data_IF_574191504349
#
_entry.id   IF_574191504349
#
_cell.length_a   1.000
_cell.length_b   1.000
_cell.length_c   1.000
_cell.angle_alpha   90.00
_cell.angle_beta   90.00
_cell.angle_gamma   90.00
#
_symmetry.space_group_name_H-M   'P 1'
#
loop_
_entity.id
_entity.type
_entity.pdbx_description
1 polymer ?
#
# COMPACT_ATOMS: atom_id res chain seq x y z
N UNK A 1 -40.65 -24.41 45.56
CA UNK A 1 -42.09 -23.39 44.76
C UNK A 1 -41.95 -22.76 43.19
N UNK A 2 -42.44 -23.81 42.67
CA UNK A 2 -42.32 -24.11 41.30
C UNK A 2 -43.50 -23.09 41.13
N UNK A 3 -43.31 -22.05 39.26
CA UNK A 3 -44.59 -21.47 38.97
C UNK A 3 -43.86 -21.19 37.76
N UNK A 4 -44.80 -20.91 36.20
CA UNK A 4 -44.33 -21.49 35.46
C UNK A 4 -43.79 -21.16 34.12
N UNK A 5 -44.19 -21.80 32.98
CA UNK A 5 -43.40 -20.96 31.75
C UNK A 5 -44.62 -20.35 31.27
N UNK A 6 -44.43 -19.63 30.28
CA UNK A 6 -45.88 -18.82 29.50
C UNK A 6 -45.42 -19.09 27.86
N UNK A 7 -46.77 -20.00 27.59
CA UNK A 7 -46.26 -20.66 26.23
C UNK A 7 -47.22 -19.37 24.96
N UNK A 8 -46.73 -19.26 24.38
CA UNK A 8 -47.08 -18.50 23.18
C UNK A 8 -47.02 -19.11 21.91
N UNK A 9 -47.06 -19.19 20.27
CA UNK A 9 -47.90 -20.00 19.61
C UNK A 9 -46.82 -20.37 18.53
N UNK A 10 -46.89 -21.24 17.88
CA UNK A 10 -46.67 -21.97 16.73
C UNK A 10 -47.29 -21.52 15.57
N UNK A 11 -46.40 -20.87 14.54
CA UNK A 11 -46.79 -20.86 13.19
C UNK A 11 -47.09 -22.35 12.44
N UNK A 12 -48.21 -22.16 11.36
CA UNK A 12 -48.53 -23.66 11.12
C UNK A 12 -47.65 -23.36 9.25
N UNK A 13 -47.58 -24.41 8.41
CA UNK A 13 -47.03 -24.26 7.41
C UNK A 13 -47.53 -24.17 6.17
N UNK A 14 -46.57 -23.24 5.89
CA UNK A 14 -46.85 -23.05 4.17
C UNK A 14 -46.49 -24.06 3.42
N UNK A 15 -47.85 -23.80 2.43
CA UNK A 15 -47.81 -24.58 1.42
C UNK A 15 -47.27 -24.49 -0.18
N UNK A 16 -46.53 -25.56 -0.09
CA UNK A 16 -45.55 -25.02 -1.93
C UNK A 16 -46.40 -25.54 -2.56
N UNK A 17 -46.50 -23.87 -3.63
CA UNK A 17 -46.86 -24.21 -5.09
C UNK A 17 -46.09 -25.55 -5.49
N UNK A 18 -47.04 -26.28 -6.51
CA UNK A 18 -46.35 -26.91 -7.59
C UNK A 18 -45.73 -26.41 -8.87
N UNK A 19 -45.32 -27.55 -9.94
CA UNK A 19 -44.62 -26.38 -11.02
C UNK A 19 -45.79 -25.98 -12.34
N UNK A 20 -44.58 -24.78 -12.99
CA UNK A 20 -45.44 -24.48 -14.23
C UNK A 20 -44.61 -24.86 -15.28
N UNK A 21 -45.13 -25.13 -16.42
CA UNK A 21 -44.60 -26.21 -17.24
C UNK A 21 -43.80 -24.91 -18.43
N UNK A 22 -42.66 -25.53 -19.02
CA UNK A 22 -42.66 -25.01 -20.33
C UNK A 22 -42.69 -24.52 -21.16
N UNK A 23 -42.75 -23.47 -21.84
CA UNK A 23 -42.93 -23.06 -23.15
C UNK A 23 -41.95 -23.48 -24.44
N UNK A 24 -42.51 -23.91 -25.08
CA UNK A 24 -41.77 -24.14 -26.59
C UNK A 24 -41.03 -23.50 -27.45
N UNK A 25 -39.97 -23.90 -28.00
CA UNK A 25 -38.86 -23.23 -28.80
C UNK A 25 -39.80 -22.49 -29.79
N UNK A 26 -39.75 -21.19 -30.26
CA UNK A 26 -40.00 -20.67 -31.48
C UNK A 26 -38.67 -20.89 -32.62
N UNK A 27 -38.70 -21.01 -33.88
CA UNK A 27 -37.59 -20.82 -34.71
C UNK A 27 -36.90 -19.43 -35.43
N UNK A 28 -35.96 -19.81 -35.50
CA UNK A 28 -34.74 -18.96 -35.67
C UNK A 28 -35.11 -18.30 -37.62
N UNK A 29 -35.33 -17.17 -37.68
CA UNK A 29 -35.04 -16.98 -39.26
C UNK A 29 -33.06 -17.38 -39.52
N UNK A 30 -33.28 -17.18 -40.97
CA UNK A 30 -32.24 -17.87 -41.65
C UNK A 30 -30.98 -16.89 -41.50
N UNK A 31 -29.86 -16.41 -41.67
CA UNK A 31 -28.52 -16.01 -41.57
C UNK A 31 -28.24 -15.73 -43.51
N UNK A 32 -28.12 -14.67 -43.70
CA UNK A 32 -27.59 -13.85 -44.95
C UNK A 32 -26.69 -13.82 -44.92
N UNK A 33 -25.97 -14.55 -45.84
CA UNK A 33 -24.65 -14.42 -46.30
C UNK A 33 -24.35 -13.44 -47.52
N UNK A 34 -23.19 -12.82 -47.02
CA UNK A 34 -22.23 -11.58 -47.79
C UNK A 34 -22.05 -12.13 -49.52
N UNK A 35 -21.86 -11.62 -50.29
CA UNK A 35 -21.53 -12.78 -52.05
C UNK A 35 -20.15 -12.43 -51.58
N UNK A 36 -19.48 -13.48 -52.95
CA UNK A 36 -17.80 -13.04 -53.04
C UNK A 36 -17.90 -12.70 -54.33
N UNK A 37 -16.95 -11.42 -54.40
CA UNK A 37 -16.93 -10.94 -55.52
C UNK A 37 -16.53 -12.41 -56.46
N UNK A 38 -17.00 -12.15 -58.00
CA UNK A 38 -16.38 -13.41 -59.46
C UNK A 38 -15.21 -11.72 -59.68
N UNK A 39 -13.97 -12.64 -60.32
CA UNK A 39 -12.92 -11.92 -60.86
C UNK A 39 -13.57 -12.07 -62.10
N UNK A 40 -13.09 -11.38 -63.38
CA UNK A 40 -13.21 -10.97 -64.79
C UNK A 40 -12.15 -10.86 -64.97
N UNK A 41 -11.84 -10.99 -66.32
CA UNK A 41 -10.24 -11.13 -67.02
C UNK A 41 -9.78 -10.45 -68.26
N UNK A 42 -10.05 -8.90 -68.39
CA UNK A 42 -9.50 -7.96 -69.60
C UNK A 42 -8.96 -6.94 -69.20
N UNK A 43 -7.36 -6.47 -69.21
CA UNK A 43 -7.18 -5.52 -69.96
C UNK A 43 -5.63 -5.92 -69.72
N UNK A 44 -4.90 -5.02 -70.89
CA UNK A 44 -3.41 -5.05 -71.63
C UNK A 44 -2.96 -3.56 -71.03
N UNK A 45 -2.01 -3.68 -71.13
CA UNK A 45 -1.10 -2.74 -70.43
C UNK A 45 -0.61 -1.49 -71.57
N UNK A 46 -0.43 -0.42 -70.88
CA UNK A 46 0.71 0.61 -71.41
C UNK A 46 1.06 1.89 -70.59
N UNK A 47 2.26 1.92 -70.86
CA UNK A 47 3.00 2.94 -69.74
C UNK A 47 2.92 4.00 -69.42
N UNK A 48 2.59 4.59 -68.95
CA UNK A 48 2.95 6.01 -68.09
C UNK A 48 4.33 6.44 -67.01
N UNK A 49 5.14 7.28 -67.15
CA UNK A 49 5.96 7.36 -65.95
C UNK A 49 5.00 8.50 -64.79
N UNK A 50 6.04 8.23 -63.63
CA UNK A 50 5.69 8.40 -61.97
C UNK A 50 4.84 9.40 -61.69
N UNK A 51 3.49 9.80 -61.59
CA UNK A 51 3.06 10.59 -60.45
C UNK A 51 3.25 10.15 -58.83
N UNK A 52 3.66 11.34 -58.63
CA UNK A 52 4.04 11.28 -57.09
C UNK A 52 2.72 11.08 -56.35
N UNK A 53 2.21 9.78 -55.78
CA UNK A 53 1.20 9.95 -54.33
C UNK A 53 1.31 10.65 -53.07
N UNK A 54 0.89 11.17 -52.78
CA UNK A 54 1.10 11.56 -50.99
C UNK A 54 0.98 10.11 -50.34
N UNK A 55 1.89 10.27 -49.28
CA UNK A 55 2.04 9.13 -48.70
C UNK A 55 0.46 8.74 -48.23
N UNK A 56 0.13 7.24 -47.96
CA UNK A 56 -1.17 6.64 -47.34
C UNK A 56 -0.90 6.92 -46.05
N UNK A 57 -1.43 6.48 -44.91
CA UNK A 57 -1.19 5.76 -43.96
C UNK A 57 -0.93 4.95 -43.71
N UNK A 58 0.19 4.44 -43.53
CA UNK A 58 -0.07 2.87 -42.76
C UNK A 58 -0.59 2.36 -42.24
N UNK A 59 -1.17 1.44 -41.93
CA UNK A 59 -1.91 0.85 -40.52
C UNK A 59 -0.89 0.33 -39.29
N UNK A 60 -0.79 1.55 -38.41
CA UNK A 60 0.35 1.06 -37.27
C UNK A 60 0.30 -0.04 -36.65
N UNK A 61 1.32 -0.50 -36.91
CA UNK A 61 1.61 -2.10 -37.07
C UNK A 61 1.56 -2.55 -35.45
N UNK A 62 0.54 -3.39 -34.63
CA UNK A 62 -0.27 -3.51 -33.53
C UNK A 62 1.35 -3.24 -32.88
N UNK A 63 1.40 -2.32 -32.00
CA UNK A 63 2.58 -1.80 -31.00
C UNK A 63 2.37 -3.65 -30.20
N UNK A 64 3.44 -3.96 -30.42
CA UNK A 64 3.65 -5.79 -29.29
C UNK A 64 3.92 -4.61 -28.03
N UNK A 65 2.50 -4.59 -27.28
CA UNK A 65 2.99 -3.44 -25.50
C UNK A 65 3.43 -5.71 -25.17
N UNK A 66 4.53 -5.25 -25.33
CA UNK A 66 5.19 -6.41 -24.05
C UNK A 66 4.25 -5.85 -22.76
N UNK A 67 3.44 -6.76 -22.02
CA UNK A 67 2.91 -7.11 -21.01
C UNK A 67 4.21 -7.08 -20.14
N UNK A 68 5.59 -6.77 -20.14
CA UNK A 68 6.26 -6.32 -18.91
C UNK A 68 5.53 -6.09 -17.69
N UNK A 69 6.07 -6.81 -16.95
CA UNK A 69 5.78 -6.56 -15.38
C UNK A 69 5.64 -4.97 -15.31
N UNK A 70 4.45 -4.27 -14.62
CA UNK A 70 4.00 -2.55 -14.69
C UNK A 70 4.62 -3.09 -13.27
N UNK A 71 5.92 -2.22 -12.84
CA UNK A 71 6.35 -2.29 -11.40
C UNK A 71 6.51 -0.28 -11.88
N UNK A 72 6.25 0.13 -10.23
CA UNK A 72 6.73 1.54 -10.07
C UNK A 72 7.48 1.85 -10.09
N UNK A 73 7.94 2.93 -10.94
CA UNK A 73 9.31 3.38 -11.45
C UNK A 73 10.33 3.14 -10.51
N UNK A 74 9.91 4.05 -9.17
CA UNK A 74 11.05 4.18 -7.93
C UNK A 74 11.02 3.03 -7.22
N UNK A 75 10.57 1.81 -7.85
CA UNK A 75 10.75 0.37 -6.99
C UNK A 75 12.44 0.41 -7.11
N UNK A 76 12.81 0.25 -7.89
CA UNK A 76 14.61 0.36 -7.87
C UNK A 76 15.37 0.85 -6.71
N UNK A 77 15.00 2.23 -6.07
CA UNK A 77 15.63 3.47 -5.90
C UNK A 77 14.98 2.54 -3.93
N UNK A 78 13.61 2.61 -3.85
CA UNK A 78 12.99 1.58 -2.23
C UNK A 78 13.72 0.78 -2.02
N UNK A 79 14.55 -0.31 -3.42
CA UNK A 79 15.40 -1.38 -2.49
C UNK A 79 16.60 -0.59 -1.67
N UNK A 80 17.29 0.46 -2.77
CA UNK A 80 18.35 0.85 -2.07
C UNK A 80 18.32 1.47 -0.91
N UNK A 81 17.31 2.50 -1.01
CA UNK A 81 17.01 2.63 0.68
C UNK A 81 16.85 2.05 1.46
N UNK A 82 16.25 0.79 1.59
CA UNK A 82 16.15 -0.15 2.42
C UNK A 82 17.38 -1.22 2.84
N UNK A 83 18.35 -0.80 1.59
CA UNK A 83 19.96 -1.96 1.81
C UNK A 83 20.23 -0.68 2.69
N UNK A 84 20.23 0.74 2.53
CA UNK A 84 20.86 1.44 3.50
C UNK A 84 20.71 1.83 4.69
N UNK A 85 19.27 1.69 4.93
CA UNK A 85 18.73 1.69 5.94
C UNK A 85 19.23 0.02 7.12
N UNK A 86 19.60 -0.71 6.01
CA UNK A 86 20.18 -1.90 6.74
C UNK A 86 21.82 -1.90 7.55
N UNK A 87 22.41 -0.83 6.76
CA UNK A 87 23.31 -0.72 6.61
C UNK A 87 23.79 0.61 8.02
N UNK A 88 23.13 1.55 7.88
CA UNK A 88 22.51 2.36 9.17
C UNK A 88 22.50 1.98 10.43
N UNK A 89 21.74 0.33 10.35
CA UNK A 89 21.44 0.04 11.80
C UNK A 89 22.44 -1.06 12.18
N UNK A 90 23.03 -1.56 11.58
CA UNK A 90 24.84 -2.16 11.84
C UNK A 90 25.84 -0.91 12.51
N UNK A 91 25.59 0.17 11.87
CA UNK A 91 26.98 1.19 11.93
C UNK A 91 26.10 1.26 13.23
N UNK A 92 24.84 1.77 13.51
CA UNK A 92 24.68 2.58 15.04
C UNK A 92 24.53 1.27 16.20
N UNK A 93 24.64 0.14 15.65
CA UNK A 93 25.02 -1.31 16.81
C UNK A 93 27.03 -1.35 16.98
N UNK A 94 27.71 -0.57 15.88
CA UNK A 94 29.08 -1.01 15.92
C UNK A 94 29.19 0.49 16.96
N UNK A 95 28.12 1.36 17.33
CA UNK A 95 29.00 2.20 18.14
C UNK A 95 28.96 2.30 19.41
N UNK A 96 30.24 1.94 19.98
CA UNK A 96 30.90 1.68 21.14
C UNK A 96 31.55 2.72 21.99
N UNK A 97 31.69 4.36 21.34
CA UNK A 97 32.61 5.32 21.46
C UNK A 97 31.88 6.37 22.81
N UNK A 98 32.52 6.38 23.28
CA UNK A 98 31.64 7.07 24.98
C UNK A 98 31.49 8.32 24.57
N UNK A 99 30.12 9.11 24.67
CA UNK A 99 29.64 10.29 24.35
C UNK A 99 29.88 11.08 26.07
N UNK A 100 30.62 12.42 25.50
CA UNK A 100 30.99 13.45 26.67
C UNK A 100 30.00 13.64 27.44
N UNK A 101 30.40 13.68 28.41
CA UNK A 101 29.58 13.99 29.88
C UNK A 101 28.91 14.72 29.95
N UNK A 102 29.24 16.02 29.15
CA UNK A 102 28.65 17.60 29.77
C UNK A 102 26.77 17.12 28.57
N UNK A 103 27.12 16.07 27.77
CA UNK A 103 25.91 16.01 26.59
C UNK A 103 25.06 14.98 27.54
N UNK A 104 25.28 14.00 28.80
CA UNK A 104 24.54 13.47 29.35
C UNK A 104 24.61 13.99 31.18
N UNK A 105 25.05 15.48 31.55
CA UNK A 105 24.35 16.05 32.10
C UNK A 105 22.82 16.16 32.59
N UNK A 106 22.71 17.02 31.23
CA UNK A 106 21.49 17.13 30.88
C UNK A 106 19.92 16.33 30.85
N UNK A 107 20.46 14.41 31.56
CA UNK A 107 19.66 13.79 31.21
C UNK A 107 19.20 13.39 32.77
N UNK A 108 19.82 13.53 33.62
CA UNK A 108 19.28 12.80 35.01
C UNK A 108 20.43 13.44 36.14
N UNK A 109 19.74 14.05 37.53
CA UNK A 109 20.92 14.48 38.36
C UNK A 109 21.09 13.28 38.94
N UNK A 110 21.60 12.13 38.85
CA UNK A 110 21.79 10.72 39.08
C UNK A 110 22.27 9.62 38.40
N UNK A 111 23.39 9.78 38.00
CA UNK A 111 24.53 8.85 37.13
C UNK A 111 25.32 8.14 37.69
N UNK A 112 25.55 6.90 37.75
CA UNK A 112 26.67 5.91 37.94
C UNK A 112 26.95 5.93 36.69
N UNK A 113 28.48 6.17 36.81
CA UNK A 113 29.88 6.08 36.43
C UNK A 113 29.51 5.04 34.90
N UNK A 114 28.82 4.87 34.28
CA UNK A 114 28.78 3.69 33.17
C UNK A 114 29.09 4.86 31.81
N UNK A 115 29.83 4.42 31.20
CA UNK A 115 29.96 5.16 29.65
C UNK A 115 28.58 5.16 29.11
N UNK A 116 28.20 6.00 28.68
CA UNK A 116 26.57 6.11 27.82
C UNK A 116 27.41 6.53 26.58
N UNK A 117 27.19 5.34 25.60
CA UNK A 117 27.43 5.29 24.46
C UNK A 117 26.17 5.68 23.29
N UNK A 118 26.40 5.92 22.21
CA UNK A 118 25.39 6.15 20.79
C UNK A 118 24.44 4.22 20.85
N UNK A 119 25.08 3.17 21.31
CA UNK A 119 24.54 2.14 20.85
C UNK A 119 22.91 1.94 22.26
N UNK A 120 23.59 2.67 22.99
CA UNK A 120 22.34 2.59 24.46
C UNK A 120 21.82 3.54 24.52
N UNK A 121 21.79 4.83 24.05
CA UNK A 121 21.15 5.78 23.90
C UNK A 121 20.01 5.16 22.62
N UNK A 122 20.76 5.08 21.72
CA UNK A 122 19.24 4.21 20.63
C UNK A 122 18.84 3.20 21.48
N UNK A 123 19.27 2.32 21.85
CA UNK A 123 18.58 1.14 22.56
C UNK A 123 17.56 1.72 23.42
N UNK A 124 17.36 2.68 24.20
CA UNK A 124 16.68 3.50 25.21
C UNK A 124 15.48 4.26 24.35
N UNK A 125 15.81 4.94 23.45
CA UNK A 125 14.80 5.60 22.63
C UNK A 125 13.97 4.31 21.68
N UNK A 126 14.71 3.83 20.91
CA UNK A 126 14.10 2.07 20.12
C UNK A 126 12.91 2.00 21.46
N UNK A 127 13.61 1.57 22.39
CA UNK A 127 12.37 1.22 23.36
C UNK A 127 11.12 1.91 23.31
N UNK A 128 11.22 3.18 24.29
CA UNK A 128 10.42 4.17 24.07
C UNK A 128 9.41 4.15 22.29
N UNK A 129 9.98 4.52 22.00
CA UNK A 129 9.24 4.48 20.86
C UNK A 129 8.41 3.49 20.10
N UNK A 130 8.87 2.01 20.50
CA UNK A 130 8.69 1.12 19.91
C UNK A 130 7.11 1.15 20.97
N UNK A 131 7.31 1.20 22.53
CA UNK A 131 6.13 1.17 23.04
C UNK A 131 5.05 1.92 23.12
N UNK A 132 5.51 3.42 22.81
CA UNK A 132 4.17 4.17 22.66
C UNK A 132 3.58 4.14 21.29
N UNK A 133 4.25 3.77 19.97
CA UNK A 133 3.87 3.04 19.00
C UNK A 133 2.79 1.75 19.52
N UNK A 134 3.04 0.98 20.52
CA UNK A 134 2.11 0.13 21.29
C UNK A 134 1.10 0.48 22.07
N UNK A 135 0.64 1.86 22.45
CA UNK A 135 -0.39 2.06 22.99
C UNK A 135 -1.30 3.16 21.94
N UNK A 136 -1.06 3.29 20.93
CA UNK A 136 -1.90 4.05 19.74
C UNK A 136 -3.23 2.58 19.93
N UNK A 137 -4.63 3.64 19.99
CA UNK A 137 -5.92 3.15 20.39
C UNK A 137 -6.63 3.32 18.92
N UNK A 138 -7.92 2.86 18.22
CA UNK A 138 -8.42 2.90 17.73
C UNK A 138 -9.38 4.26 17.71
N UNK A 139 -9.56 4.69 19.00
CA UNK A 139 -10.29 6.04 18.88
C UNK A 139 -9.99 6.88 18.28
N UNK A 140 -11.01 7.54 17.88
CA UNK A 140 -10.12 9.11 17.21
C UNK A 140 -9.91 9.88 18.52
N UNK A 141 -8.65 10.71 17.89
CA UNK A 141 -7.84 11.98 18.66
C UNK A 141 -7.70 11.40 20.17
N UNK A 142 -7.52 10.26 20.10
CA UNK A 142 -7.27 9.82 21.56
C UNK A 142 -5.00 9.62 21.73
N UNK A 143 -4.97 9.59 20.38
CA UNK A 143 -3.77 9.30 20.15
C UNK A 143 -2.40 10.68 20.42
N UNK A 144 -3.48 11.75 20.52
CA UNK A 144 -2.55 12.89 20.52
C UNK A 144 -1.52 13.09 21.46
N UNK A 145 -1.46 12.60 22.68
CA UNK A 145 -0.71 11.91 23.71
C UNK A 145 0.93 10.88 23.06
N UNK A 146 0.45 10.43 22.17
CA UNK A 146 1.81 9.22 21.72
C UNK A 146 2.44 9.96 20.28
N UNK A 147 1.26 10.58 19.94
CA UNK A 147 2.10 11.40 18.53
C UNK A 147 3.00 12.53 19.14
N UNK A 148 2.50 13.53 20.33
CA UNK A 148 3.69 14.47 20.73
C UNK A 148 4.83 13.17 21.64
N UNK A 149 4.81 12.58 21.94
CA UNK A 149 5.86 11.75 22.90
C UNK A 149 7.09 11.35 21.43
N UNK A 150 6.34 10.66 20.29
CA UNK A 150 7.00 10.25 19.35
C UNK A 150 8.11 11.55 18.77
N UNK A 151 7.27 12.93 18.88
CA UNK A 151 7.83 13.95 18.08
C UNK A 151 8.81 14.12 19.21
N UNK A 152 8.39 14.55 20.31
CA UNK A 152 9.60 14.90 20.86
C UNK A 152 10.61 13.98 21.28
N UNK A 153 11.02 12.60 21.08
CA UNK A 153 11.75 11.55 21.35
C UNK A 153 12.67 11.40 19.87
N UNK A 154 12.26 12.10 18.62
CA UNK A 154 12.65 12.70 17.43
C UNK A 154 13.33 13.54 17.46
N UNK A 155 12.81 14.81 18.19
CA UNK A 155 13.42 16.15 18.17
C UNK A 155 14.68 16.14 19.26
N UNK A 156 14.85 15.11 20.18
CA UNK A 156 15.69 15.05 21.08
C UNK A 156 16.90 14.08 20.07
N UNK A 157 17.00 13.04 19.28
CA UNK A 157 17.30 12.49 18.11
C UNK A 157 18.84 13.42 17.51
N UNK A 158 17.84 14.34 17.28
CA UNK A 158 18.37 15.62 16.32
C UNK A 158 19.40 16.46 16.80
N UNK A 159 19.38 16.65 18.43
CA UNK A 159 20.16 17.56 19.34
C UNK A 159 21.54 16.60 19.92
N UNK A 160 21.29 14.94 19.74
CA UNK A 160 22.30 14.43 20.15
C UNK A 160 23.46 14.25 19.50
N UNK A 161 24.39 14.59 19.48
CA UNK A 161 25.67 14.47 18.65
C UNK A 161 26.02 13.22 18.29
N UNK A 162 25.53 12.14 17.38
CA UNK A 162 26.07 11.12 16.17
C UNK A 162 26.40 11.88 15.08
N UNK A 163 27.31 10.41 14.28
CA UNK A 163 28.01 10.77 13.08
C UNK A 163 26.93 11.39 12.20
N UNK A 164 27.46 12.12 11.17
CA UNK A 164 26.66 12.65 10.22
C UNK A 164 26.36 11.73 8.98
N UNK A 165 25.28 11.74 8.51
CA UNK A 165 25.14 11.07 7.26
C UNK A 165 24.48 12.21 6.45
N UNK A 166 24.62 11.47 5.14
CA UNK A 166 23.96 12.15 4.03
C UNK A 166 22.98 12.13 3.52
N UNK A 167 21.79 12.59 3.65
CA UNK A 167 20.09 12.45 3.73
C UNK A 167 20.05 11.48 2.33
N UNK A 168 20.31 12.15 1.59
CA UNK A 168 20.17 11.78 -0.16
C UNK A 168 20.30 10.18 0.11
N UNK A 169 20.45 9.17 0.43
CA UNK A 169 20.74 7.87 0.46
C UNK A 169 19.44 7.44 1.30
N UNK A 170 18.81 8.05 1.91
CA UNK A 170 17.20 7.54 2.03
C UNK A 170 15.88 8.20 2.12
N UNK A 171 16.29 8.77 1.02
CA UNK A 171 15.35 9.65 0.07
C UNK A 171 15.40 8.82 -1.31
N UNK A 172 13.41 9.05 -1.12
CA UNK A 172 13.27 8.77 -3.36
C UNK A 172 13.68 10.09 -3.72
N UNK A 173 13.32 11.29 -3.53
CA UNK A 173 13.45 11.93 -4.75
C UNK A 173 14.22 13.04 -3.74
N UNK A 174 15.84 13.33 -3.75
CA UNK A 174 16.14 13.77 -2.93
C UNK A 174 16.63 15.08 -3.58
N UNK A 175 16.33 16.23 -2.99
CA UNK A 175 16.17 17.87 -3.65
C UNK A 175 17.86 18.00 -3.65
N UNK A 176 18.10 18.76 -5.33
CA UNK A 176 18.99 19.27 -5.15
C UNK A 176 20.32 20.78 -4.88
N UNK A 177 19.32 21.12 -4.48
CA UNK A 177 19.81 22.04 -3.67
C UNK A 177 19.00 22.53 -2.22
N UNK A 178 19.77 23.68 -1.72
CA UNK A 178 18.90 23.90 -0.16
C UNK A 178 17.30 24.76 -0.66
N UNK A 179 16.82 24.66 -0.06
CA UNK A 179 15.13 25.33 -0.30
C UNK A 179 14.86 26.38 0.93
N UNK A 180 14.42 27.19 0.71
CA UNK A 180 14.19 28.83 1.33
C UNK A 180 13.04 28.46 2.23
N UNK A 181 13.68 28.49 3.42
CA UNK A 181 12.37 27.98 4.57
C UNK A 181 12.87 27.00 5.18
N UNK A 182 13.79 26.01 5.02
CA UNK A 182 13.84 24.98 5.13
C UNK A 182 14.52 25.04 6.48
N UNK A 183 13.99 24.37 7.30
CA UNK A 183 15.11 24.22 8.76
C UNK A 183 16.54 23.70 8.93
N UNK A 184 16.55 22.22 7.98
CA UNK A 184 17.43 21.89 7.75
C UNK A 184 18.03 21.99 6.73
N UNK A 185 19.23 22.88 5.88
CA UNK A 185 19.57 22.63 4.68
C UNK A 185 21.26 21.84 4.55
N UNK A 186 21.64 22.09 5.33
CA UNK A 186 23.29 21.44 5.65
C UNK A 186 23.17 19.82 4.78
N UNK A 187 24.55 19.82 4.34
CA UNK A 187 24.62 18.90 3.68
C UNK A 187 24.79 17.26 4.51
N UNK A 188 24.08 17.45 5.49
CA UNK A 188 24.00 15.99 6.25
C UNK A 188 23.14 15.72 7.47
N UNK A 189 22.52 14.99 7.83
CA UNK A 189 21.24 15.21 8.88
C UNK A 189 22.37 13.92 10.12
N UNK A 190 21.97 13.94 11.51
CA UNK A 190 22.48 13.16 13.01
C UNK A 190 21.94 11.74 11.97
N UNK A 191 23.26 10.84 12.28
CA UNK A 191 22.57 9.41 12.05
C UNK A 191 21.39 8.50 13.14
N UNK A 192 21.51 9.11 14.32
CA UNK A 192 20.44 8.78 15.23
C UNK A 192 19.18 9.03 14.90
N UNK A 193 18.99 10.02 14.55
CA UNK A 193 17.78 10.34 13.40
C UNK A 193 16.73 9.64 12.82
N UNK A 194 18.06 9.51 11.72
CA UNK A 194 17.57 8.73 10.74
C UNK A 194 17.40 7.02 10.99
N UNK A 195 18.26 6.79 12.02
CA UNK A 195 18.34 5.33 12.61
C UNK A 195 16.79 5.21 13.76
N UNK A 196 16.20 6.08 14.10
CA UNK A 196 14.96 6.23 14.92
C UNK A 196 13.62 6.40 13.73
N UNK A 197 14.00 7.52 12.81
CA UNK A 197 13.08 7.47 11.71
C UNK A 197 12.92 5.22 10.68
N UNK A 198 13.81 5.26 10.78
CA UNK A 198 13.82 3.49 10.43
C UNK A 198 12.83 2.77 11.10
N UNK A 199 13.20 3.19 12.70
CA UNK A 199 12.73 2.36 13.75
C UNK A 199 10.97 2.43 14.09
N UNK A 200 10.82 4.09 13.76
CA UNK A 200 9.31 4.38 14.03
C UNK A 200 8.33 3.43 12.28
N UNK A 201 9.40 3.68 11.44
CA UNK A 201 8.85 2.86 10.47
C UNK A 201 8.65 1.60 10.18
N UNK A 202 9.70 0.58 11.49
CA UNK A 202 9.41 -0.92 11.48
C UNK A 202 8.42 -1.03 12.85
N UNK A 203 8.31 0.31 13.59
CA UNK A 203 7.01 -0.14 14.35
C UNK A 203 5.72 0.04 13.60
N UNK A 204 5.59 0.99 12.86
CA UNK A 204 4.02 0.89 11.78
C UNK A 204 3.76 -0.24 11.05
N UNK A 205 4.90 -0.32 10.29
CA UNK A 205 4.81 -2.14 9.31
C UNK A 205 3.75 -3.00 10.55
N UNK A 206 5.25 -3.18 11.55
CA UNK A 206 4.64 -4.19 12.22
C UNK A 206 2.98 -3.89 13.19
N UNK A 207 2.77 -3.12 13.26
CA UNK A 207 1.71 -2.95 14.24
C UNK A 207 0.50 -2.97 12.83
N UNK A 208 0.50 -2.11 11.62
CA UNK A 208 0.15 -2.52 10.94
C UNK A 208 -0.19 -4.43 10.19
N UNK A 209 1.01 -5.08 10.28
CA UNK A 209 1.12 -6.46 9.95
C UNK A 209 0.48 -7.20 11.25
N UNK A 210 0.22 -6.75 12.80
CA UNK A 210 0.09 -7.70 13.71
C UNK A 210 -1.65 -7.19 14.22
N UNK A 211 -1.99 -5.91 14.77
CA UNK A 211 -3.29 -5.65 15.21
C UNK A 211 -4.06 -5.08 14.01
N UNK A 212 -3.97 -4.47 13.01
CA UNK A 212 -5.00 -4.22 11.76
C UNK A 212 -5.12 -5.09 10.76
N UNK A 213 -4.37 -6.55 11.13
CA UNK A 213 -5.22 -7.62 10.55
C UNK A 213 -6.21 -8.09 11.15
N UNK A 214 -6.17 -7.77 12.77
CA UNK A 214 -7.62 -8.67 13.44
C UNK A 214 -8.38 -7.49 13.67
N UNK A 215 -7.83 -5.84 13.85
CA UNK A 215 -9.14 -4.72 13.41
C UNK A 215 -8.31 -3.70 12.92
N UNK A 216 -8.78 -3.75 11.47
CA UNK A 216 -8.71 -2.82 10.57
C UNK A 216 -8.80 -1.14 10.73
N UNK A 217 -9.60 -1.40 11.96
CA UNK A 217 -9.94 0.20 11.76
C UNK A 217 -8.12 1.01 12.42
N UNK A 218 -7.69 0.17 12.90
CA UNK A 218 -6.49 1.03 13.95
C UNK A 218 -5.34 1.34 12.85
N UNK A 219 -5.69 1.15 11.21
CA UNK A 219 -4.83 1.56 10.27
C UNK A 219 -4.96 2.99 10.14
N UNK A 220 -5.93 3.36 10.42
CA UNK A 220 -6.32 4.76 10.05
C UNK A 220 -5.66 5.92 11.47
N UNK A 221 -5.88 5.36 12.57
CA UNK A 221 -4.67 6.57 13.24
C UNK A 221 -3.13 5.89 13.19
N UNK A 222 -3.12 4.65 12.55
CA UNK A 222 -1.37 4.59 12.30
C UNK A 222 -1.16 5.10 11.22
N UNK A 223 -1.75 5.46 10.34
CA UNK A 223 -1.46 6.44 9.33
C UNK A 223 -1.49 7.83 9.44
N UNK A 224 -2.64 8.89 10.90
CA UNK A 224 -2.31 9.94 10.82
C UNK A 224 -0.91 9.58 11.74
N UNK A 225 -0.76 8.64 12.78
CA UNK A 225 0.62 9.04 13.18
C UNK A 225 1.24 9.26 12.27
N UNK A 226 2.28 8.09 11.73
CA UNK A 226 2.83 8.10 10.09
C UNK A 226 3.23 9.73 9.47
N UNK A 227 2.02 9.91 9.34
CA UNK A 227 2.14 11.46 8.03
C UNK A 227 2.46 12.50 9.31
N UNK A 228 1.63 12.97 10.40
CA UNK A 228 2.13 14.19 11.20
C UNK A 228 3.11 14.14 11.66
N UNK A 229 3.99 12.70 11.66
CA UNK A 229 5.49 12.52 11.89
C UNK A 229 6.29 12.92 10.52
N UNK A 230 6.39 12.22 10.17
CA UNK A 230 7.08 12.68 8.75
C UNK A 230 6.59 13.68 7.57
N UNK A 231 5.79 14.25 7.96
CA UNK A 231 5.84 15.60 7.31
C UNK A 231 5.94 16.68 8.58
N UNK A 232 6.29 16.54 9.51
CA UNK A 232 6.39 17.67 10.87
C UNK A 232 8.02 18.75 10.19
N UNK A 233 7.81 19.74 10.15
CA UNK A 233 8.61 20.76 9.54
C UNK A 233 10.27 20.36 10.27
N UNK A 234 10.32 20.17 10.89
CA UNK A 234 11.59 19.61 11.90
C UNK A 234 12.22 18.76 11.73
N UNK A 235 11.93 17.66 10.53
CA UNK A 235 12.22 16.48 10.49
C UNK A 235 12.20 16.72 8.84
N UNK A 236 11.89 17.70 8.14
CA UNK A 236 12.20 17.81 6.87
C UNK A 236 13.76 18.58 6.75
N UNK A 237 14.16 17.74 5.20
CA UNK A 237 15.62 17.68 4.67
C UNK A 237 15.26 18.60 3.46
N UNK A 238 15.65 19.81 3.43
CA UNK A 238 15.32 20.89 2.41
C UNK A 238 13.88 20.73 2.08
N UNK A 239 12.75 20.92 3.15
CA UNK A 239 11.73 20.94 2.66
C UNK A 239 11.13 19.57 2.46
N UNK A 240 12.00 18.38 2.00
CA UNK A 240 11.14 16.97 1.57
C UNK A 240 11.22 16.75 2.76
N UNK A 241 10.13 15.53 2.99
CA UNK A 241 10.65 14.43 4.02
C UNK A 241 11.05 12.97 3.17
N UNK A 242 11.22 12.26 5.20
CA UNK A 242 11.99 11.09 4.75
C UNK A 242 10.57 10.24 3.92
N UNK A 243 10.07 10.00 3.82
CA UNK A 243 9.06 8.90 3.44
C UNK A 243 9.15 8.33 2.17
N UNK A 244 10.65 7.58 1.94
CA UNK A 244 10.90 7.00 1.54
C UNK A 244 11.32 5.65 2.24
N UNK A 245 11.81 6.20 3.22
CA UNK A 245 12.04 5.12 4.47
C UNK A 245 10.93 4.61 4.86
N UNK A 246 9.23 5.16 4.94
CA UNK A 246 8.19 4.40 5.22
C UNK A 246 8.41 3.33 3.48
N UNK A 247 8.14 3.88 2.53
CA UNK A 247 7.68 2.69 1.32
C UNK A 247 8.97 1.92 0.97
N UNK A 248 9.94 2.48 1.07
CA UNK A 248 11.13 1.35 1.71
C UNK A 248 10.72 -0.22 2.12
N UNK A 249 10.15 0.30 3.11
CA UNK A 249 9.71 -0.89 3.88
C UNK A 249 8.49 -1.31 3.63
N UNK A 250 7.57 -0.54 3.25
CA UNK A 250 6.39 -1.19 2.42
C UNK A 250 6.63 -1.97 1.07
N UNK A 251 7.49 -1.54 0.13
CA UNK A 251 8.36 -2.53 -1.04
C UNK A 251 8.83 -3.54 -0.83
N UNK A 252 9.00 -3.74 0.58
CA UNK A 252 9.68 -5.48 0.83
C UNK A 252 9.08 -6.33 1.42
N UNK A 253 7.45 -5.28 2.61
CA UNK A 253 6.59 -6.59 2.96
C UNK A 253 5.34 -6.22 2.39
N UNK A 254 4.85 -5.52 1.64
CA UNK A 254 3.71 -6.11 0.49
C UNK A 254 4.10 -5.28 -0.77
N UNK A 255 4.95 -6.28 -1.39
CA UNK A 255 4.98 -6.32 -2.52
C UNK A 255 4.43 -5.76 -3.79
N UNK A 256 2.75 -6.57 -3.57
CA UNK A 256 1.96 -5.97 -4.55
C UNK A 256 1.39 -5.26 -5.11
N UNK A 257 1.56 -4.02 -3.81
CA UNK A 257 0.96 -2.71 -4.14
C UNK A 257 2.22 -1.56 -5.51
N UNK A 258 3.23 -2.52 -5.41
CA UNK A 258 4.29 -2.00 -6.40
C UNK A 258 4.25 -2.80 -7.72
N UNK A 259 3.20 -3.55 -7.65
CA UNK A 259 3.25 -4.20 -9.53
C UNK A 259 4.18 -5.62 -9.45
N UNK A 260 4.68 -5.94 -7.71
CA UNK A 260 5.29 -6.98 -8.13
C UNK A 260 4.54 -7.90 -7.81
N UNK A 261 4.65 -9.25 -9.14
CA UNK A 261 3.87 -10.47 -8.64
C UNK A 261 4.86 -11.82 -8.67
N UNK A 262 4.19 -12.57 -8.61
CA UNK A 262 4.55 -14.18 -7.83
C UNK A 262 4.17 -14.67 -7.93
N UNK A 263 4.17 -16.70 -7.90
CA UNK A 263 3.77 -17.60 -7.67
C UNK A 263 3.93 -18.15 -6.29
N UNK A 264 2.92 -18.21 -5.49
CA UNK A 264 2.94 -18.45 -3.90
C UNK A 264 2.78 -20.06 -3.48
N UNK A 265 3.09 -21.28 -5.17
CA UNK A 265 3.68 -22.31 -4.60
C UNK A 265 5.40 -22.49 -4.83
N UNK A 266 5.79 -21.34 -5.40
CA UNK A 266 7.21 -21.73 -5.14
C UNK A 266 8.06 -20.56 -4.30
N UNK A 267 9.18 -21.07 -4.07
CA UNK A 267 10.26 -20.02 -3.13
C UNK A 267 10.42 -19.01 -3.65
N UNK A 268 11.07 -19.00 -4.28
CA UNK A 268 11.11 -17.47 -5.06
C UNK A 268 9.66 -17.23 -5.03
N UNK A 269 8.79 -17.16 -5.98
CA UNK A 269 7.25 -16.46 -5.97
C UNK A 269 6.76 -16.19 -4.26
N UNK A 270 7.04 -16.41 -3.17
CA UNK A 270 6.86 -16.78 -1.64
C UNK A 270 7.55 -15.26 -1.39
N UNK A 271 9.17 -15.18 -1.93
CA UNK A 271 9.81 -14.17 -1.53
C UNK A 271 9.09 -13.09 -1.97
N UNK A 272 8.76 -12.57 -3.18
CA UNK A 272 8.85 -11.96 -4.08
C UNK A 272 7.56 -11.21 -3.40
N UNK A 273 6.59 -12.15 -2.98
CA UNK A 273 5.06 -11.56 -2.91
C UNK A 273 5.29 -11.19 -1.30
N UNK A 274 6.63 -11.23 -0.52
CA UNK A 274 7.02 -10.49 1.51
C UNK A 274 6.64 -11.81 2.05
N UNK A 275 6.57 -12.89 1.55
CA UNK A 275 6.77 -14.04 2.75
C UNK A 275 7.06 -14.01 3.76
N UNK A 276 7.37 -13.98 4.76
CA UNK A 276 8.02 -14.52 6.19
C UNK A 276 8.58 -15.73 6.05
N UNK A 277 10.12 -16.02 6.69
CA UNK A 277 10.17 -17.08 7.39
C UNK A 277 10.55 -16.99 8.50
N UNK A 278 10.01 -17.86 9.41
CA UNK A 278 10.45 -18.05 10.90
C UNK A 278 10.91 -19.25 11.16
N UNK A 279 11.70 -19.86 11.75
CA UNK A 279 12.66 -20.81 12.61
C UNK A 279 11.85 -21.91 12.04
N UNK A 280 11.01 -22.51 11.41
CA UNK A 280 10.13 -23.57 10.90
C UNK A 280 10.32 -23.31 9.44
N UNK A 281 10.99 -22.60 8.63
CA UNK A 281 10.41 -22.40 7.40
C UNK A 281 9.75 -21.37 7.04
N UNK A 282 8.56 -21.39 6.12
CA UNK A 282 7.89 -20.37 5.53
C UNK A 282 6.32 -20.24 6.84
N UNK A 283 5.82 -19.12 7.27
CA UNK A 283 5.05 -18.94 8.21
C UNK A 283 3.74 -19.89 7.45
N UNK A 284 2.86 -19.91 8.15
CA UNK A 284 1.18 -20.09 7.24
C UNK A 284 0.89 -19.27 6.67
N UNK A 285 0.25 -19.94 5.30
CA UNK A 285 -0.85 -19.11 4.62
C UNK A 285 -1.96 -18.38 5.44
N UNK A 286 -2.34 -18.60 6.28
CA UNK A 286 -3.00 -17.77 7.00
C UNK A 286 -2.23 -16.69 7.82
N UNK A 287 -1.48 -16.85 8.74
CA UNK A 287 -0.46 -15.76 8.90
C UNK A 287 0.18 -14.58 7.86
N UNK A 288 0.30 -15.23 6.94
CA UNK A 288 0.76 -14.43 5.63
C UNK A 288 -0.27 -13.47 5.15
N UNK A 289 -1.95 -13.83 4.92
CA UNK A 289 -3.28 -13.60 4.48
C UNK A 289 -3.28 -12.64 5.59
N UNK A 290 -3.23 -12.74 6.42
CA UNK A 290 -3.18 -11.28 7.96
C UNK A 290 -2.68 -10.69 7.61
N UNK A 291 -1.34 -10.50 7.92
CA UNK A 291 -0.26 -9.56 7.60
C UNK A 291 -0.49 -8.96 6.24
N UNK A 292 -1.29 -9.59 5.09
CA UNK A 292 -1.43 -8.80 4.29
C UNK A 292 -2.50 -7.90 3.73
N UNK A 293 -3.67 -8.70 4.63
CA UNK A 293 -4.68 -7.37 5.30
C UNK A 293 -4.94 -6.87 5.64
N UNK A 294 -3.84 -6.35 6.91
CA UNK A 294 -3.40 -5.47 7.75
C UNK A 294 -2.33 -4.15 7.11
N UNK A 295 -1.31 -4.93 6.38
CA UNK A 295 -0.87 -3.85 5.62
C UNK A 295 -1.40 -3.11 4.05
N UNK A 296 -2.43 -4.05 3.56
CA UNK A 296 -3.08 -3.37 2.47
C UNK A 296 -3.96 -1.96 3.27
N UNK A 297 -4.81 -2.13 4.01
CA UNK A 297 -5.02 -1.51 5.04
C UNK A 297 -4.69 -0.06 5.35
N UNK A 298 -3.33 -0.62 6.03
CA UNK A 298 -2.48 0.49 5.87
C UNK A 298 -2.04 1.44 5.32
N UNK A 299 -1.28 0.71 4.44
CA UNK A 299 -1.47 1.44 2.95
C UNK A 299 -2.53 2.51 2.00
N UNK A 300 -3.50 1.67 2.58
CA UNK A 300 -4.79 2.64 1.78
C UNK A 300 -4.44 3.81 2.94
N UNK A 301 -4.73 3.71 4.25
CA UNK A 301 -4.44 4.80 5.57
C UNK A 301 -3.59 5.66 4.80
N UNK A 302 -2.19 5.74 4.60
CA UNK A 302 -1.03 6.38 4.39
C UNK A 302 -1.23 7.17 2.78
N UNK A 303 -2.02 6.85 1.78
CA UNK A 303 -2.09 7.32 0.88
C UNK A 303 -3.48 8.33 0.72
N UNK A 304 -4.70 8.05 0.99
CA UNK A 304 -6.10 8.56 0.81
C UNK A 304 -5.84 9.96 2.16
N UNK A 305 -4.84 10.42 2.49
CA UNK A 305 -4.89 11.35 3.21
C UNK A 305 -5.59 12.78 2.52
N UNK A 306 -6.07 13.24 3.68
CA UNK A 306 -6.82 15.23 3.08
C UNK A 306 -5.77 15.43 3.36
N UNK A 307 -4.91 16.64 2.58
CA UNK A 307 -4.08 17.73 3.20
C UNK A 307 -4.69 18.89 2.69
N UNK A 308 -6.06 19.62 1.85
CA UNK A 308 -6.22 20.56 1.56
C UNK A 308 -6.62 21.38 2.98
N UNK A 309 -6.90 21.02 4.00
CA UNK A 309 -6.91 22.01 5.53
C UNK A 309 -5.40 22.29 6.03
N UNK A 310 -4.37 21.66 5.43
CA UNK A 310 -2.92 21.68 6.39
C UNK A 310 -2.28 22.22 5.20
N UNK A 311 -1.26 23.31 6.14
CA UNK A 311 -0.29 23.94 5.07
C UNK A 311 1.12 23.04 4.68
N UNK A 312 0.89 21.80 5.01
CA UNK A 312 1.98 21.39 4.67
C UNK A 312 1.71 19.94 3.45
N UNK A 313 3.04 19.66 3.13
CA UNK A 313 2.47 19.41 1.56
C UNK A 313 2.14 17.30 2.17
N UNK A 314 1.79 16.59 1.42
CA UNK A 314 1.27 15.38 1.00
C UNK A 314 2.76 14.25 0.93
N UNK A 315 3.33 14.29 1.91
CA UNK A 315 4.47 13.37 1.74
C UNK A 315 4.33 11.66 0.64
N UNK A 316 3.11 11.37 0.43
CA UNK A 316 2.63 10.20 -0.29
C UNK A 316 1.58 10.29 -1.04
N UNK A 317 0.82 11.49 -1.85
CA UNK A 317 -0.23 11.75 -2.40
C UNK A 317 -1.34 10.15 -2.96
N UNK A 318 -2.61 10.57 -3.15
CA UNK A 318 -3.33 9.45 -3.52
C UNK A 318 -3.38 8.87 -4.75
N UNK A 319 -2.62 9.51 -5.41
CA UNK A 319 -2.20 9.25 -6.95
C UNK A 319 -1.58 7.48 -7.04
N UNK A 320 -0.89 8.01 -5.88
CA UNK A 320 -0.36 6.49 -5.23
C UNK A 320 -0.91 5.12 -5.05
N UNK A 321 -2.09 5.34 -4.64
CA UNK A 321 -3.29 4.78 -4.02
C UNK A 321 -4.05 4.28 -5.52
N UNK A 322 -4.10 5.27 -6.25
CA UNK A 322 -4.72 4.83 -7.82
C UNK A 322 -3.64 3.68 -8.58
N UNK A 323 -2.84 4.52 -8.82
CA UNK A 323 -1.65 3.64 -9.24
C UNK A 323 -1.03 1.97 -8.61
N UNK A 324 -1.63 1.89 -7.55
CA UNK A 324 -1.23 0.59 -6.80
C UNK A 324 -2.64 -0.27 -7.20
N UNK A 325 -3.61 0.47 -7.25
CA UNK A 325 -5.02 -0.46 -7.00
C UNK A 325 -5.16 -0.85 -8.88
N UNK A 326 -4.44 -0.05 -9.95
CA UNK A 326 -4.05 -0.04 -10.98
C UNK A 326 -3.54 -1.42 -11.23
N UNK A 327 -2.36 -1.25 -10.55
CA UNK A 327 -1.24 -2.48 -10.82
C UNK A 327 -1.90 -3.45 -10.40
N UNK A 328 -2.83 -3.60 -9.62
CA UNK A 328 -3.52 -5.16 -8.76
C UNK A 328 -4.42 -5.64 -9.73
N UNK A 329 -5.60 -4.91 -10.29
CA UNK A 329 -6.49 -5.49 -11.49
C UNK A 329 -6.33 -5.26 -13.03
N UNK A 330 -5.12 -4.79 -12.57
CA UNK A 330 -4.93 -4.64 -14.25
C UNK A 330 -3.62 -6.48 -14.26
N UNK A 331 -3.57 -7.05 -12.87
CA UNK A 331 -2.59 -8.54 -12.97
C UNK A 331 -3.57 -9.14 -14.50
N UNK A 332 -2.89 -9.94 -15.22
CA UNK A 332 -3.73 -10.91 -16.03
C UNK A 332 -3.46 -12.12 -15.48
N UNK A 333 -5.19 -12.78 -15.89
CA UNK A 333 -5.69 -13.80 -14.86
C UNK A 333 -4.65 -15.30 -14.61
N UNK A 334 -3.64 -15.63 -15.76
CA UNK A 334 -2.88 -16.42 -15.02
C UNK A 334 -1.64 -16.23 -14.18
N UNK A 335 -1.95 -14.82 -13.56
CA UNK A 335 -0.69 -14.44 -12.53
C UNK A 335 -1.25 -14.10 -11.69
N UNK A 336 -2.54 -13.54 -11.26
CA UNK A 336 -2.88 -13.09 -10.27
C UNK A 336 -2.88 -15.00 -8.85
N UNK A 337 -2.76 -14.03 -7.62
CA UNK A 337 -2.73 -14.74 -6.48
C UNK A 337 -3.51 -14.60 -5.30
N UNK A 338 -3.23 -15.28 -4.05
CA UNK A 338 -4.73 -15.00 -3.54
C UNK A 338 -4.23 -13.76 -2.62
N UNK A 339 -3.17 -13.79 -2.53
CA UNK A 339 -2.47 -12.45 -1.66
C UNK A 339 -2.81 -11.09 -2.84
N UNK A 340 -2.76 -10.95 -3.96
CA UNK A 340 -3.19 -9.69 -4.54
C UNK A 340 -4.61 -9.19 -4.38
N UNK A 341 -5.06 -10.58 -4.82
CA UNK A 341 -6.70 -10.07 -4.22
C UNK A 341 -7.39 -9.59 -2.33
N UNK A 342 -6.36 -10.69 -1.77
CA UNK A 342 -6.92 -10.18 -0.11
C UNK A 342 -5.83 -8.71 -0.16
N UNK A 343 -5.44 -8.17 -0.97
CA UNK A 343 -4.78 -6.99 -0.84
C UNK A 343 -5.43 -5.97 -1.34
N UNK A 344 -5.99 -6.19 -2.96
CA UNK A 344 -7.06 -5.34 -3.02
C UNK A 344 -8.46 -5.36 -2.15
N UNK A 345 -9.14 -6.47 -1.41
CA UNK A 345 -9.92 -5.94 -0.87
C UNK A 345 -9.56 -5.25 0.23
N UNK A 346 -8.26 -5.42 1.13
CA UNK A 346 -8.31 -4.61 2.31
C UNK A 346 -7.73 -3.19 1.51
N UNK A 347 -7.57 -3.14 0.44
CA UNK A 347 -7.24 -1.33 -0.21
C UNK A 347 -8.58 -1.13 -0.40
N UNK A 348 -9.77 -1.27 -0.17
CA UNK A 348 -10.94 -1.03 -0.33
C UNK A 348 -11.69 -0.44 0.50
N UNK A 349 -12.03 -1.98 1.36
CA UNK A 349 -12.92 -1.84 2.34
C UNK A 349 -12.60 -0.56 3.43
N UNK A 350 -13.59 0.11 3.84
CA UNK A 350 -13.21 1.37 4.63
C UNK A 350 -12.78 2.61 4.02
N UNK A 351 -12.19 2.30 2.88
CA UNK A 351 -11.83 3.59 2.24
C UNK A 351 -12.20 3.85 0.43
N UNK A 352 -13.19 3.48 0.37
CA UNK A 352 -13.89 3.74 -0.27
C UNK A 352 -14.87 5.28 -0.36
N UNK A 353 -15.45 5.73 0.71
CA UNK A 353 -15.80 7.29 0.69
C UNK A 353 -14.64 8.22 0.35
N UNK A 354 -12.89 7.81 0.95
CA UNK A 354 -12.33 8.78 0.71
C UNK A 354 -11.70 8.44 -0.65
N UNK A 355 -11.76 7.53 -1.27
CA UNK A 355 -11.79 7.03 -2.68
C UNK A 355 -12.14 8.09 -3.54
N UNK A 356 -13.71 8.04 -3.31
CA UNK A 356 -14.18 8.69 -4.43
C UNK A 356 -14.37 10.52 -3.71
N UNK A 357 -13.85 10.87 -2.73
CA UNK A 357 -13.57 11.93 -2.23
C UNK A 357 -12.77 12.57 -3.55
N UNK A 358 -11.72 12.15 -3.74
CA UNK A 358 -10.58 12.16 -4.20
C UNK A 358 -10.80 12.23 -5.58
N UNK A 359 -11.39 11.50 -6.36
CA UNK A 359 -11.50 10.82 -7.25
C UNK A 359 -13.09 11.01 -8.51
N UNK A 360 -13.82 11.18 -7.51
CA UNK A 360 -14.96 11.47 -7.98
C UNK A 360 -15.57 10.26 -8.89
N UNK A 361 -16.07 10.21 -10.09
CA UNK A 361 -16.52 9.40 -10.92
C UNK A 361 -15.59 8.05 -11.24
N UNK A 362 -14.11 8.60 -11.60
CA UNK A 362 -13.27 7.99 -11.81
C UNK A 362 -12.77 6.80 -10.73
N UNK A 363 -13.12 7.01 -9.58
CA UNK A 363 -13.16 6.13 -8.42
C UNK A 363 -14.36 5.77 -8.21
N UNK A 364 -15.14 5.81 -9.06
CA UNK A 364 -16.55 4.61 -9.08
C UNK A 364 -16.49 3.59 -10.76
N UNK A 365 -15.77 3.93 -11.52
CA UNK A 365 -15.08 3.23 -12.49
C UNK A 365 -14.09 2.07 -12.14
N UNK A 366 -13.01 2.81 -11.45
CA UNK A 366 -11.82 1.59 -10.74
C UNK A 366 -12.76 0.68 -9.76
N UNK A 367 -13.51 1.30 -8.95
CA UNK A 367 -14.03 0.29 -8.01
C UNK A 367 -15.32 -1.05 -8.80
N UNK A 368 -15.74 -0.38 -9.70
CA UNK A 368 -16.78 -1.14 -10.75
C UNK A 368 -15.60 -2.50 -11.17
N UNK A 369 -14.18 -1.98 -12.01
CA UNK A 369 -13.40 -2.49 -12.59
C UNK A 369 -12.75 -3.77 -11.29
N UNK A 370 -12.79 -3.07 -9.91
CA UNK A 370 -12.15 -4.08 -8.71
C UNK A 370 -12.80 -5.02 -8.18
N UNK A 371 -14.23 -4.72 -8.25
CA UNK A 371 -15.23 -5.44 -7.48
C UNK A 371 -16.20 -6.31 -8.77
N UNK A 372 -16.77 -5.86 -9.93
CA UNK A 372 -16.99 -6.72 -10.62
C UNK A 372 -16.58 -7.32 -11.71
N UNK A 373 -15.68 -6.46 -12.06
CA UNK A 373 -14.56 -6.67 -13.54
C UNK A 373 -13.78 -8.11 -13.26
N UNK A 374 -12.97 -7.53 -12.06
CA UNK A 374 -11.83 -8.52 -11.85
C UNK A 374 -12.65 -9.57 -11.07
N UNK A 375 -13.24 -9.79 -10.40
CA UNK A 375 -13.62 -11.00 -9.52
C UNK A 375 -14.25 -11.78 -10.57
N UNK A 376 -15.57 -11.45 -11.74
CA UNK A 376 -15.62 -12.11 -13.16
C UNK A 376 -14.95 -12.60 -14.22
N UNK A 377 -13.40 -12.09 -14.48
CA UNK A 377 -12.24 -12.31 -14.94
C UNK A 377 -11.28 -13.01 -14.42
N UNK A 378 -11.53 -13.45 -13.27
CA UNK A 378 -10.81 -14.82 -12.43
C UNK A 378 -10.96 -15.95 -12.92
N UNK A 379 -10.22 -16.65 -12.82
CA UNK A 379 -10.53 -18.07 -13.22
C UNK A 379 -10.48 -19.03 -12.28
N UNK A 380 -10.10 -18.76 -11.21
CA UNK A 380 -10.72 -19.68 -10.28
C UNK A 380 -11.67 -18.69 -9.03
N UNK A 381 -12.89 -19.07 -8.82
CA UNK A 381 -13.64 -18.49 -7.63
C UNK A 381 -13.26 -18.59 -6.21
N UNK A 382 -12.00 -18.30 -6.05
CA UNK A 382 -11.67 -18.58 -4.61
C UNK A 382 -12.44 -17.79 -3.77
N UNK A 383 -11.80 -18.57 -2.31
CA UNK A 383 -12.64 -17.78 -1.11
C UNK A 383 -12.48 -15.69 -0.84
N UNK A 384 -10.77 -16.03 -1.08
CA UNK A 384 -10.62 -14.54 -1.13
C UNK A 384 -10.92 -13.59 -2.73
N UNK A 385 -11.58 -14.24 -3.94
CA UNK A 385 -12.10 -13.50 -4.82
C UNK A 385 -14.13 -13.00 -4.47
N UNK A 386 -13.90 -14.35 -3.80
CA UNK A 386 -15.87 -14.45 -3.34
C UNK A 386 -15.67 -13.46 -2.64
N UNK A 387 -14.79 -12.73 -1.67
CA UNK A 387 -14.43 -11.74 -0.52
C UNK A 387 -15.04 -10.22 -1.28
N UNK A 388 -14.33 -10.22 -2.47
CA UNK A 388 -14.92 -9.16 -3.30
C UNK A 388 -16.09 -8.81 -3.31
N UNK A 389 -16.73 -10.19 -4.38
CA UNK A 389 -18.02 -9.85 -5.08
C UNK A 389 -19.23 -9.14 -3.25
N UNK A 390 -18.90 -9.86 -1.92
CA UNK A 390 -19.20 -9.35 -0.94
C UNK A 390 -19.31 -8.26 -0.74
N UNK A 391 -17.73 -7.79 -0.43
CA UNK A 391 -17.84 -6.00 -0.58
C UNK A 391 -18.26 -5.20 -1.55
N UNK A 392 -18.62 -5.57 -2.64
CA UNK A 392 -19.46 -4.81 -3.18
C UNK A 392 -20.94 -4.91 -2.81
N UNK A 393 -21.31 -5.92 -2.37
CA UNK A 393 -23.20 -6.13 -1.85
C UNK A 393 -22.81 -5.00 -0.50
N UNK A 394 -21.89 -5.00 0.03
CA UNK A 394 -21.59 -4.21 1.33
C UNK A 394 -21.70 -2.64 0.98
N UNK A 395 -20.67 -2.30 -0.12
CA UNK A 395 -21.16 -1.02 -0.46
C UNK A 395 -22.31 -0.76 -0.88
N UNK A 396 -23.11 -1.22 -1.54
CA UNK A 396 -24.44 -1.11 -2.12
C UNK A 396 -25.52 -0.39 -0.75
N UNK A 397 -25.30 -1.76 -0.10
CA UNK A 397 -26.07 -1.65 0.96
C UNK A 397 -26.10 -0.54 2.07
N UNK A 398 -24.70 -0.59 2.88
CA UNK A 398 -24.03 0.40 3.73
C UNK A 398 -24.12 1.83 3.06
N UNK A 399 -23.24 2.00 1.74
CA UNK A 399 -23.16 3.42 1.61
C UNK A 399 -23.86 4.03 0.32
N UNK A 400 -24.71 3.02 0.09
CA UNK A 400 -25.67 3.52 -1.38
C UNK A 400 -24.86 3.85 -2.68
N UNK A 401 -23.83 3.14 -2.53
CA UNK A 401 -22.36 3.15 -3.71
C UNK A 401 -22.89 2.44 -4.93
N UNK A 402 -23.49 2.16 -5.98
CA UNK A 402 -24.14 1.45 -7.16
C UNK A 402 -23.05 1.25 -7.85
N UNK A 403 -22.35 0.94 -8.45
CA UNK A 403 -21.67 -0.20 -9.14
C UNK A 403 -21.63 -0.60 -10.66
#
# INVERSE_FOLDING_TARGET
SLSPPTSTPTPSPVQAPAPQAAPQSTPQPPAVQPPKPQASPFQQAAPSAPAVQPPQPQPAAPQNQSNGLQVLADSGRLLEIHGNLKKLRGFIQGQNEPISMEQVKQRDGSIKEKAITIRTIAGDMRRTLTRTMGQLTDVAGSNSKQIVAIRELLEKSLTIKSAPMQPQHFMLNPPQGPAEGAQHNGDTMPSLFLYLLNIFTKAIVNQLSSEASTNPKIAEPIGIVAHTIISHPKFLWRGQSFIGIIMAKFRTSLPVVFGIRGAETTEQGRQRLGWRKGDNGWISDQEHQDRMRGLGAGYAALCLRNYSKSARTNPWPPSNYWNAMGLLICTPPPERCTTQVLVLTALLDGYERKFLEFYGDMARCALRAAIIDFPNSSPEKTAAVQTLSVLGDKMKRDLGITL
#
